data_IF_546039766675
#
_entry.id   IF_546039766675
#
_cell.length_a   1.000
_cell.length_b   1.000
_cell.length_c   1.000
_cell.angle_alpha   90.00
_cell.angle_beta   90.00
_cell.angle_gamma   90.00
#
_symmetry.space_group_name_H-M   'P 1'
#
loop_
_entity.id
_entity.type
_entity.pdbx_description
1 polymer ?
#
# COMPACT_ATOMS: atom_id res chain seq x y z
N UNK A 1 -20.49 20.69 46.54
CA UNK A 1 -20.27 19.42 46.62
C UNK A 1 -21.34 18.48 46.09
N UNK A 2 -20.77 17.57 45.24
CA UNK A 2 -19.81 17.09 45.35
C UNK A 2 -19.41 16.80 43.56
N UNK A 3 -18.16 16.52 43.54
CA UNK A 3 -17.48 16.07 42.20
C UNK A 3 -18.48 15.35 41.42
N UNK A 4 -18.80 15.51 40.37
CA UNK A 4 -19.09 14.33 38.87
C UNK A 4 -17.83 14.29 38.08
N UNK A 5 -17.20 13.12 38.63
CA UNK A 5 -16.19 12.72 37.88
C UNK A 5 -15.66 12.90 36.62
N UNK A 6 -15.01 14.19 36.00
CA UNK A 6 -14.24 14.33 34.81
C UNK A 6 -13.97 12.57 33.93
N UNK A 7 -14.30 11.71 34.43
CA UNK A 7 -13.75 10.45 34.17
C UNK A 7 -14.46 9.90 33.41
N UNK A 8 -16.21 9.71 34.07
CA UNK A 8 -17.44 9.27 33.31
C UNK A 8 -18.16 9.88 32.14
N UNK A 9 -17.51 11.61 32.33
CA UNK A 9 -18.21 11.89 30.40
C UNK A 9 -17.75 11.53 29.26
N UNK A 10 -16.27 11.17 29.19
CA UNK A 10 -15.52 10.28 27.58
C UNK A 10 -16.22 9.40 27.53
N UNK A 11 -16.56 8.20 28.94
CA UNK A 11 -17.41 6.94 28.06
C UNK A 11 -18.62 7.07 28.15
N UNK A 12 -19.63 8.18 28.13
CA UNK A 12 -20.83 7.99 27.97
C UNK A 12 -20.78 9.30 26.05
N UNK A 13 -19.80 9.89 26.42
CA UNK A 13 -19.78 10.84 24.90
C UNK A 13 -19.17 9.84 23.69
N UNK A 14 -18.15 8.97 24.20
CA UNK A 14 -17.63 7.41 23.22
C UNK A 14 -18.75 6.73 22.39
N UNK A 15 -20.22 6.77 23.50
CA UNK A 15 -21.16 5.94 23.72
C UNK A 15 -22.80 6.46 22.83
N UNK A 16 -22.34 7.82 23.03
CA UNK A 16 -22.94 8.37 22.07
C UNK A 16 -22.90 9.12 20.78
N UNK A 17 -21.91 9.21 20.86
CA UNK A 17 -20.81 9.21 19.20
C UNK A 17 -21.52 7.96 18.55
N UNK A 18 -20.71 7.03 19.02
CA UNK A 18 -20.90 5.99 18.64
C UNK A 18 -22.58 5.91 18.04
N UNK A 19 -24.12 5.98 19.22
CA UNK A 19 -24.78 5.97 18.26
C UNK A 19 -25.52 7.26 17.72
N UNK A 20 -25.09 8.05 17.85
CA UNK A 20 -25.14 9.16 16.81
C UNK A 20 -24.71 8.84 15.15
N UNK A 21 -23.71 8.51 15.33
CA UNK A 21 -22.71 7.75 14.14
C UNK A 21 -24.29 6.99 13.22
N UNK A 22 -24.49 6.02 14.25
CA UNK A 22 -25.33 4.82 14.11
C UNK A 22 -26.78 5.39 13.57
N UNK A 23 -27.25 6.71 13.78
CA UNK A 23 -28.07 7.42 13.62
C UNK A 23 -28.12 8.41 12.79
N UNK A 24 -27.02 8.84 12.21
CA UNK A 24 -26.80 9.92 10.68
C UNK A 24 -26.72 11.14 11.21
N UNK A 25 -27.73 11.92 12.84
CA UNK A 25 -27.64 12.79 13.21
C UNK A 25 -26.49 13.46 13.76
N UNK A 26 -25.84 13.96 12.65
CA UNK A 26 -24.52 14.57 12.53
C UNK A 26 -24.42 16.05 13.45
N UNK A 27 -25.53 16.76 12.75
CA UNK A 27 -26.05 17.88 13.42
C UNK A 27 -26.37 18.09 15.21
N UNK A 28 -27.00 17.26 15.29
CA UNK A 28 -26.97 16.94 16.80
C UNK A 28 -25.61 16.76 17.76
N UNK A 29 -24.84 15.86 17.13
CA UNK A 29 -23.45 15.47 17.27
C UNK A 29 -22.64 16.90 17.76
N UNK A 30 -22.87 17.40 16.99
CA UNK A 30 -21.66 18.51 16.61
C UNK A 30 -22.12 19.77 17.76
N UNK A 31 -23.73 19.79 17.64
CA UNK A 31 -24.20 21.08 18.76
C UNK A 31 -23.69 20.39 20.14
N UNK A 32 -24.07 19.39 20.61
CA UNK A 32 -23.60 18.66 21.71
C UNK A 32 -22.53 18.88 22.29
N UNK A 33 -21.70 18.26 21.19
CA UNK A 33 -19.76 18.56 21.67
C UNK A 33 -19.71 19.83 21.85
N UNK A 34 -19.99 20.88 20.93
CA UNK A 34 -20.11 22.18 21.27
C UNK A 34 -20.39 22.86 22.65
N UNK A 35 -21.40 22.39 23.07
CA UNK A 35 -22.02 23.00 24.22
C UNK A 35 -21.70 22.10 25.40
N UNK A 36 -20.57 21.30 25.42
CA UNK A 36 -19.86 20.96 26.64
C UNK A 36 -18.50 20.41 26.63
N UNK A 37 -18.02 20.33 25.47
CA UNK A 37 -16.55 20.78 25.17
C UNK A 37 -15.94 20.80 23.98
N UNK A 38 -15.63 22.00 23.50
CA UNK A 38 -15.06 22.58 22.32
C UNK A 38 -13.55 21.45 21.88
N UNK A 39 -12.98 20.67 22.77
CA UNK A 39 -12.06 19.81 21.83
C UNK A 39 -12.27 18.70 21.43
N UNK A 40 -14.09 17.94 22.23
CA UNK A 40 -14.57 16.87 21.46
C UNK A 40 -14.99 16.93 20.36
N UNK A 41 -14.87 18.11 19.74
CA UNK A 41 -15.78 18.65 18.54
C UNK A 41 -14.68 17.85 17.36
N UNK A 42 -13.94 17.90 17.65
CA UNK A 42 -12.03 17.50 16.73
C UNK A 42 -12.88 15.94 16.54
N UNK A 43 -12.87 15.36 18.16
CA UNK A 43 -13.50 14.14 17.68
C UNK A 43 -14.84 13.29 16.71
N UNK A 44 -15.69 13.83 16.89
CA UNK A 44 -16.92 14.04 16.43
C UNK A 44 -16.52 14.47 14.62
N UNK A 45 -15.66 15.11 14.30
CA UNK A 45 -15.06 15.61 13.10
C UNK A 45 -14.16 14.24 12.50
N UNK A 46 -13.41 13.86 13.26
CA UNK A 46 -12.83 12.58 12.71
C UNK A 46 -13.65 11.10 12.76
N UNK A 47 -14.80 11.46 13.20
CA UNK A 47 -15.59 10.41 13.23
C UNK A 47 -16.78 10.17 11.63
N UNK A 48 -17.10 11.52 11.58
CA UNK A 48 -17.27 11.84 10.31
C UNK A 48 -16.82 11.50 9.02
N UNK A 49 -15.64 11.78 8.68
CA UNK A 49 -14.08 11.51 8.22
C UNK A 49 -14.52 10.13 7.91
N UNK A 50 -14.16 9.48 9.13
CA UNK A 50 -14.04 7.92 9.00
C UNK A 50 -15.65 7.57 8.34
N UNK A 51 -16.47 7.67 8.31
CA UNK A 51 -17.77 7.51 7.77
C UNK A 51 -17.54 7.88 6.39
N UNK A 52 -17.53 9.02 6.09
CA UNK A 52 -16.93 9.73 4.33
C UNK A 52 -16.09 8.56 4.37
N UNK A 53 -15.20 8.09 4.58
CA UNK A 53 -14.01 6.93 4.19
C UNK A 53 -14.84 5.87 3.66
N UNK A 54 -16.06 4.72 4.76
CA UNK A 54 -16.31 4.03 4.08
C UNK A 54 -17.35 4.29 3.01
N UNK A 55 -17.92 5.39 3.02
CA UNK A 55 -18.63 5.75 1.90
C UNK A 55 -18.04 6.28 0.59
N UNK A 56 -17.15 6.05 0.35
CA UNK A 56 -15.78 6.76 -0.41
C UNK A 56 -15.58 8.23 -1.01
N UNK A 57 -16.18 8.83 0.09
CA UNK A 57 -16.31 10.34 -0.18
C UNK A 57 -14.76 10.97 0.34
N UNK A 58 -13.69 10.97 -0.60
CA UNK A 58 -12.61 10.96 0.42
C UNK A 58 -12.48 12.65 0.40
N UNK A 59 -13.16 13.73 -0.80
CA UNK A 59 -13.32 14.66 -0.49
C UNK A 59 -14.02 15.30 0.71
N UNK A 60 -14.84 14.91 1.29
CA UNK A 60 -15.86 15.25 2.42
C UNK A 60 -14.74 14.85 3.70
N UNK A 61 -14.25 13.60 3.13
CA UNK A 61 -13.46 13.23 4.46
C UNK A 61 -12.48 14.02 4.98
N UNK A 62 -11.29 14.66 4.16
CA UNK A 62 -10.31 15.70 3.68
C UNK A 62 -11.04 16.85 4.41
N UNK A 63 -12.46 17.27 3.90
CA UNK A 63 -12.65 19.11 4.48
C UNK A 63 -13.06 18.43 5.79
N UNK A 64 -13.44 17.18 6.79
CA UNK A 64 -13.74 17.13 7.81
C UNK A 64 -12.27 17.05 8.60
N UNK A 65 -11.52 15.86 8.06
CA UNK A 65 -9.71 16.32 9.12
C UNK A 65 -9.06 17.78 8.95
N UNK A 66 -9.24 18.41 8.14
CA UNK A 66 -8.42 19.91 7.91
C UNK A 66 -9.35 20.75 9.01
N UNK A 67 -10.86 20.52 9.31
CA UNK A 67 -11.55 21.09 10.17
C UNK A 67 -11.16 20.84 11.40
N UNK A 68 -10.61 19.19 11.73
CA UNK A 68 -9.96 19.10 12.88
C UNK A 68 -8.32 19.16 12.97
N UNK A 69 -8.15 19.61 12.41
CA UNK A 69 -6.41 19.94 12.21
C UNK A 69 -5.66 18.53 12.77
N UNK A 70 -6.46 17.50 11.93
CA UNK A 70 -5.35 16.35 12.47
C UNK A 70 -5.12 15.60 10.89
N UNK A 71 -3.99 16.20 10.58
CA UNK A 71 -3.47 15.76 9.12
C UNK A 71 -3.22 14.31 8.99
N UNK A 72 -2.10 14.00 10.24
CA UNK A 72 -1.73 13.00 10.60
C UNK A 72 -2.47 11.56 10.68
N UNK A 73 -3.99 12.01 10.74
CA UNK A 73 -5.14 10.81 10.86
C UNK A 73 -5.60 10.63 9.64
N UNK A 74 -5.52 11.37 8.66
CA UNK A 74 -5.83 11.57 6.93
C UNK A 74 -5.26 10.51 6.24
N UNK A 75 -3.79 10.87 6.60
CA UNK A 75 -2.22 10.12 6.04
C UNK A 75 -2.66 8.30 6.35
N UNK A 76 -2.82 8.30 7.81
CA UNK A 76 -2.90 6.53 7.99
C UNK A 76 -4.51 6.42 7.43
N UNK A 77 -5.51 6.84 7.29
CA UNK A 77 -6.49 6.64 6.56
C UNK A 77 -6.59 6.20 4.80
N UNK A 78 -5.78 7.29 4.76
CA UNK A 78 -5.48 6.97 3.12
C UNK A 78 -4.70 5.88 2.24
N UNK A 79 -3.55 5.85 3.74
CA UNK A 79 -2.90 4.42 3.45
C UNK A 79 -3.75 3.23 3.88
N UNK A 80 -4.87 2.63 4.85
CA UNK A 80 -5.34 2.26 4.83
C UNK A 80 -6.36 1.58 3.86
N UNK A 81 -6.55 2.90 3.16
CA UNK A 81 -7.86 2.79 1.83
C UNK A 81 -6.72 2.25 0.63
N UNK A 82 -5.39 2.41 0.81
CA UNK A 82 -4.80 1.99 -0.22
C UNK A 82 -3.99 3.13 -1.34
N UNK A 83 -4.85 4.27 -1.35
CA UNK A 83 -4.34 5.65 -2.14
C UNK A 83 -3.38 6.43 -1.69
N UNK A 84 -2.25 5.62 -2.05
CA UNK A 84 -0.64 6.41 -1.32
C UNK A 84 -0.40 7.53 -2.23
N UNK A 85 -0.80 7.87 -3.11
CA UNK A 85 -1.03 9.02 -4.42
C UNK A 85 -1.88 10.40 -3.82
N UNK A 86 -3.02 10.46 -2.75
CA UNK A 86 -3.47 11.23 -2.19
C UNK A 86 -2.52 11.47 -0.69
N UNK A 87 -2.53 10.33 -0.01
CA UNK A 87 -1.16 10.22 1.45
C UNK A 87 0.03 10.86 0.94
N UNK A 88 0.93 11.07 0.21
CA UNK A 88 2.01 11.66 0.03
C UNK A 88 1.72 12.86 -0.38
N UNK A 89 0.34 13.38 -1.33
CA UNK A 89 -0.17 14.63 -1.56
C UNK A 89 -0.21 14.97 -0.18
N UNK A 90 -0.93 14.72 0.61
CA UNK A 90 -1.54 15.37 2.00
C UNK A 90 -0.31 15.55 2.88
N UNK A 91 0.75 14.79 2.90
CA UNK A 91 1.74 14.11 3.54
C UNK A 91 2.67 15.89 3.32
N UNK A 92 2.67 16.44 2.19
CA UNK A 92 3.61 17.19 1.32
C UNK A 92 2.91 18.18 2.09
N UNK A 93 1.80 18.89 1.71
CA UNK A 93 1.48 19.91 1.85
C UNK A 93 0.99 20.19 3.55
N UNK A 94 0.85 19.11 5.03
CA UNK A 94 0.33 19.15 6.22
C UNK A 94 1.39 18.93 6.63
N UNK A 95 2.28 17.82 6.22
CA UNK A 95 3.37 17.61 7.46
C UNK A 95 4.14 16.66 6.76
N UNK A 96 5.03 17.97 6.27
CA UNK A 96 6.76 17.29 5.54
C UNK A 96 7.35 16.53 6.11
N UNK A 97 7.71 16.71 7.69
CA UNK A 97 8.71 15.99 8.08
C UNK A 97 8.01 14.65 7.89
N UNK A 98 6.88 13.87 8.02
CA UNK A 98 6.67 12.55 7.35
C UNK A 98 6.59 11.85 6.18
N UNK A 99 6.47 12.97 5.34
CA UNK A 99 7.02 12.33 3.83
C UNK A 99 7.91 11.41 3.71
N UNK A 100 9.16 11.76 4.37
CA UNK A 100 10.10 10.64 3.89
C UNK A 100 9.59 9.54 4.55
N UNK A 101 9.71 8.92 5.52
CA UNK A 101 9.19 7.48 6.21
C UNK A 101 7.79 7.25 5.51
N UNK A 102 6.78 7.84 4.94
CA UNK A 102 5.38 7.40 4.14
C UNK A 102 6.00 6.89 2.69
N UNK A 103 6.99 7.69 2.05
CA UNK A 103 7.74 7.30 0.69
C UNK A 103 8.64 6.01 0.81
N UNK A 104 9.83 5.86 1.91
CA UNK A 104 9.79 4.40 1.84
C UNK A 104 8.74 3.54 2.30
N UNK A 105 7.88 3.54 2.92
CA UNK A 105 6.48 2.65 3.44
C UNK A 105 5.99 2.08 1.99
N UNK A 106 5.49 3.63 0.64
CA UNK A 106 5.26 3.30 -0.03
C UNK A 106 6.10 2.39 -1.29
N UNK A 107 7.30 2.84 -1.30
CA UNK A 107 8.08 2.01 -1.75
C UNK A 107 8.50 0.21 -1.60
N UNK A 108 8.25 0.31 -0.18
CA UNK A 108 8.55 -1.32 0.22
C UNK A 108 7.33 -1.78 -0.36
N UNK A 109 6.10 -1.34 0.17
CA UNK A 109 4.30 -1.75 -0.67
C UNK A 109 4.71 -2.27 -1.82
N UNK A 110 5.12 -1.17 -2.92
CA UNK A 110 5.15 -1.46 -3.87
C UNK A 110 5.87 -2.45 -4.49
N UNK A 111 7.43 -2.74 -3.85
CA UNK A 111 8.44 -3.78 -3.93
C UNK A 111 7.65 -4.96 -3.87
N UNK A 112 7.00 -4.71 -2.52
CA UNK A 112 6.18 -6.42 -2.11
C UNK A 112 5.65 -6.74 -3.14
N UNK A 113 4.38 -5.38 -3.46
CA UNK A 113 3.15 -5.92 -4.69
C UNK A 113 3.85 -6.87 -5.57
N UNK A 114 5.17 -6.19 -5.99
CA UNK A 114 5.80 -6.67 -7.67
C UNK A 114 6.46 -7.73 -7.30
N UNK A 115 7.15 -8.21 -6.14
CA UNK A 115 7.79 -9.12 -5.48
C UNK A 115 6.96 -10.51 -5.73
N UNK A 116 5.58 -10.38 -4.97
CA UNK A 116 4.16 -11.03 -5.07
C UNK A 116 4.28 -11.48 -6.64
N UNK A 117 4.41 -10.57 -7.34
CA UNK A 117 3.83 -10.77 -9.05
C UNK A 117 5.33 -11.44 -9.10
N UNK A 118 6.43 -11.04 -9.12
CA UNK A 118 7.70 -11.66 -9.47
C UNK A 118 7.53 -13.14 -8.92
N UNK A 119 7.14 -13.43 -8.10
CA UNK A 119 6.82 -14.73 -7.42
C UNK A 119 5.79 -15.75 -7.81
N UNK A 120 4.77 -15.18 -8.36
CA UNK A 120 3.48 -15.52 -9.06
C UNK A 120 4.28 -16.48 -10.68
N UNK A 121 4.99 -15.64 -10.89
CA UNK A 121 5.51 -15.94 -12.24
C UNK A 121 7.07 -16.94 -12.00
N UNK A 122 7.42 -16.60 -11.27
CA UNK A 122 8.19 -18.15 -10.78
C UNK A 122 7.64 -19.24 -10.54
N UNK A 123 7.19 -19.41 -9.89
CA UNK A 123 5.74 -20.95 -9.34
C UNK A 123 5.17 -21.10 -10.54
N UNK A 124 4.79 -20.24 -11.55
CA UNK A 124 4.12 -20.75 -12.95
C UNK A 124 4.83 -20.93 -13.53
N UNK A 125 6.09 -20.79 -14.03
CA UNK A 125 7.27 -20.99 -14.97
C UNK A 125 7.73 -22.38 -14.12
N UNK A 126 7.86 -22.52 -13.11
CA UNK A 126 8.26 -23.97 -12.79
C UNK A 126 6.93 -24.95 -12.73
N UNK A 127 5.73 -24.37 -12.75
CA UNK A 127 4.61 -26.11 -13.38
C UNK A 127 5.08 -26.10 -14.73
N UNK A 128 5.07 -24.94 -15.58
CA UNK A 128 5.41 -25.39 -17.36
C UNK A 128 6.60 -25.76 -17.43
N UNK A 129 7.69 -26.16 -16.15
CA UNK A 129 9.33 -26.51 -16.76
C UNK A 129 8.66 -28.44 -16.64
N UNK A 130 7.88 -28.51 -15.45
CA UNK A 130 6.77 -29.69 -14.75
C UNK A 130 6.18 -30.93 -16.02
N UNK A 131 5.50 -29.71 -16.79
CA UNK A 131 4.55 -29.90 -17.32
C UNK A 131 5.58 -30.45 -19.10
N UNK A 132 6.61 -29.93 -18.97
CA UNK A 132 7.49 -29.98 -20.25
C UNK A 132 7.25 -28.95 -21.27
N UNK A 133 6.79 -27.64 -21.11
CA UNK A 133 6.58 -26.60 -21.80
C UNK A 133 7.81 -25.59 -21.60
N UNK A 134 8.70 -25.90 -21.79
CA UNK A 134 10.01 -25.14 -21.54
C UNK A 134 9.67 -23.72 -22.48
N UNK A 135 9.03 -23.25 -24.06
CA UNK A 135 9.41 -22.09 -24.06
C UNK A 135 8.11 -20.90 -23.36
N UNK A 136 7.39 -21.73 -22.72
CA UNK A 136 6.23 -20.98 -21.55
C UNK A 136 7.25 -20.55 -20.23
N UNK A 137 7.93 -21.34 -19.90
CA UNK A 137 8.48 -21.51 -18.98
C UNK A 137 9.93 -20.72 -18.70
N UNK A 138 10.37 -20.05 -19.85
CA UNK A 138 11.23 -19.06 -20.46
C UNK A 138 10.38 -18.12 -20.28
N UNK A 139 9.09 -17.69 -21.13
CA UNK A 139 8.68 -16.25 -21.06
C UNK A 139 8.46 -15.61 -19.49
N UNK A 140 8.05 -16.57 -18.67
CA UNK A 140 7.33 -16.46 -17.23
C UNK A 140 8.84 -16.13 -16.72
N UNK A 141 9.72 -16.72 -16.49
CA UNK A 141 11.11 -16.18 -16.39
C UNK A 141 11.84 -14.67 -16.43
N UNK A 142 11.58 -14.53 -17.45
CA UNK A 142 11.99 -13.34 -18.18
C UNK A 142 10.80 -12.01 -17.79
N UNK A 143 9.49 -12.46 -17.72
CA UNK A 143 8.70 -11.44 -16.70
C UNK A 143 8.94 -10.91 -15.60
N UNK A 144 9.68 -12.21 -14.90
CA UNK A 144 10.66 -11.59 -13.51
C UNK A 144 10.98 -10.80 -13.46
N UNK A 145 10.90 -9.39 -13.10
CA UNK A 145 11.98 -8.32 -13.41
C UNK A 145 11.74 -7.45 -11.77
N UNK A 146 10.76 -7.67 -10.76
CA UNK A 146 11.31 -6.77 -9.79
C UNK A 146 11.01 -7.86 -7.95
N UNK A 147 12.43 -8.49 -8.45
CA UNK A 147 12.47 -9.21 -7.13
C UNK A 147 13.87 -8.56 -6.25
N UNK A 148 13.57 -8.13 -5.03
CA UNK A 148 14.11 -8.15 -3.87
C UNK A 148 15.57 -8.48 -3.85
N UNK A 149 15.90 -9.68 -4.15
CA UNK A 149 17.06 -9.87 -4.31
C UNK A 149 17.89 -10.44 -5.69
N UNK A 150 18.53 -9.88 -5.94
CA UNK A 150 18.95 -9.36 -7.34
C UNK A 150 19.84 -10.97 -7.36
N UNK A 151 20.26 -11.39 -6.61
CA UNK A 151 21.14 -13.08 -6.80
C UNK A 151 19.85 -13.82 -7.49
N UNK A 152 18.47 -13.90 -6.94
CA UNK A 152 17.59 -14.83 -7.39
C UNK A 152 17.21 -14.65 -8.58
N UNK A 153 17.44 -13.55 -8.91
CA UNK A 153 17.14 -12.83 -10.62
C UNK A 153 18.11 -13.75 -11.46
N UNK A 154 19.19 -13.40 -11.00
CA UNK A 154 20.27 -13.91 -11.50
C UNK A 154 20.62 -15.35 -12.01
N UNK A 155 19.98 -16.13 -10.79
CA UNK A 155 19.75 -17.54 -10.86
C UNK A 155 18.40 -17.95 -11.96
N UNK A 156 17.25 -17.09 -12.02
CA UNK A 156 16.28 -17.51 -12.86
C UNK A 156 16.82 -16.88 -14.06
N UNK A 157 17.67 -15.97 -14.45
CA UNK A 157 17.69 -15.86 -15.91
C UNK A 157 18.74 -16.84 -16.50
N UNK A 158 19.68 -17.23 -15.96
CA UNK A 158 20.46 -17.75 -15.82
C UNK A 158 19.93 -19.71 -16.22
N UNK A 159 18.44 -20.15 -15.62
CA UNK A 159 18.01 -20.89 -15.32
C UNK A 159 17.30 -20.80 -16.66
N UNK A 160 16.50 -19.78 -17.24
CA UNK A 160 15.65 -19.63 -18.59
C UNK A 160 17.10 -19.65 -19.43
N UNK A 161 17.94 -19.01 -19.36
CA UNK A 161 19.20 -19.24 -20.66
C UNK A 161 19.34 -20.65 -20.93
N UNK A 162 19.48 -21.60 -19.66
CA UNK A 162 20.10 -22.82 -20.00
C UNK A 162 18.81 -23.90 -20.14
N UNK A 163 17.50 -23.32 -20.08
CA UNK A 163 16.23 -24.06 -20.63
C UNK A 163 16.44 -23.66 -22.11
N UNK A 164 16.39 -22.42 -22.46
CA UNK A 164 16.33 -22.22 -24.16
C UNK A 164 17.29 -22.74 -24.60
N UNK A 165 18.40 -23.08 -24.25
CA UNK A 165 19.74 -23.81 -24.75
C UNK A 165 19.35 -24.96 -25.22
N UNK A 166 18.82 -26.14 -24.30
CA UNK A 166 18.74 -27.43 -24.28
C UNK A 166 17.31 -27.83 -24.66
N UNK A 167 16.00 -26.85 -24.80
CA UNK A 167 14.92 -27.53 -25.03
C UNK A 167 14.23 -26.19 -26.58
N UNK A 168 14.73 -25.68 -27.08
CA UNK A 168 14.44 -24.32 -27.94
C UNK A 168 14.73 -24.62 -28.96
N UNK A 169 14.41 -24.04 -29.82
CA UNK A 169 14.66 -24.02 -31.62
C UNK A 169 15.81 -23.22 -31.16
N UNK A 170 16.77 -22.83 -32.10
CA UNK A 170 18.33 -22.08 -32.29
C UNK A 170 17.90 -20.57 -32.35
N UNK A 171 16.78 -20.72 -33.08
CA UNK A 171 16.61 -18.62 -33.62
C UNK A 171 15.60 -18.33 -31.80
N UNK A 172 14.48 -18.99 -31.52
CA UNK A 172 14.52 -18.50 -30.28
C UNK A 172 15.58 -18.82 -28.81
N UNK A 173 16.23 -19.56 -29.09
CA UNK A 173 17.06 -19.48 -27.90
C UNK A 173 18.20 -18.30 -27.91
N UNK A 174 18.43 -18.34 -28.90
CA UNK A 174 19.39 -16.53 -29.74
C UNK A 174 18.78 -15.05 -29.10
N UNK A 175 17.75 -15.03 -29.21
CA UNK A 175 16.66 -14.24 -29.11
C UNK A 175 16.37 -13.60 -27.29
N UNK A 176 16.70 -15.30 -26.88
CA UNK A 176 16.51 -15.05 -25.26
C UNK A 176 17.93 -14.67 -24.36
N UNK A 177 18.85 -15.16 -25.57
CA UNK A 177 20.46 -15.03 -25.01
C UNK A 177 20.96 -13.26 -25.19
N UNK A 178 20.41 -12.80 -26.25
CA UNK A 178 20.57 -11.41 -26.47
C UNK A 178 19.86 -10.67 -25.48
N UNK A 179 18.43 -10.95 -25.13
CA UNK A 179 18.11 -10.42 -23.57
C UNK A 179 18.49 -10.19 -22.40
N UNK A 180 18.78 -11.73 -22.18
CA UNK A 180 19.37 -12.05 -20.92
C UNK A 180 21.25 -12.01 -20.59
N UNK A 181 21.91 -12.00 -21.54
CA UNK A 181 22.81 -11.53 -21.66
C UNK A 181 23.81 -10.57 -21.03
N UNK A 182 23.26 -9.12 -21.36
CA UNK A 182 23.06 -8.12 -20.98
C UNK A 182 23.05 -8.06 -19.45
N UNK A 183 22.13 -8.02 -19.43
CA UNK A 183 21.39 -8.45 -17.74
C UNK A 183 22.09 -8.99 -17.15
N UNK A 184 22.65 -10.26 -17.47
CA UNK A 184 23.43 -11.29 -16.45
C UNK A 184 24.83 -10.65 -16.14
N UNK A 185 25.00 -9.93 -17.68
CA UNK A 185 26.63 -9.40 -17.62
C UNK A 185 26.67 -8.29 -16.23
N UNK A 186 25.57 -7.14 -16.67
CA UNK A 186 25.12 -6.03 -15.59
C UNK A 186 24.94 -6.39 -14.29
N UNK A 187 24.49 -7.86 -14.04
CA UNK A 187 24.30 -8.28 -12.61
C UNK A 187 25.46 -8.66 -11.90
N UNK A 188 26.18 -9.40 -12.81
CA UNK A 188 27.34 -9.95 -12.06
C UNK A 188 28.50 -8.82 -12.02
N UNK A 189 28.51 -7.84 -12.58
CA UNK A 189 29.50 -6.37 -12.66
C UNK A 189 29.59 -5.84 -11.44
N UNK A 190 28.31 -5.97 -10.32
CA UNK A 190 28.01 -5.58 -9.00
C UNK A 190 28.30 -6.42 -7.89
N UNK A 191 28.63 -7.75 -8.18
CA UNK A 191 29.18 -8.69 -7.15
C UNK A 191 30.42 -8.87 -7.32
N UNK A 192 31.34 -8.04 -7.41
CA UNK A 192 32.67 -8.03 -7.50
C UNK A 192 33.41 -6.54 -7.17
#
# INVERSE_FOLDING_TARGET
MVYVDVFTGSRVMVRLSLRYVHNQDWDAAQRVSELHDPDSVGDVLAAQARFAFEQKDFQKAEAFLLRAQRPELAVKHYKEAGMWSDAIRICKEYVPGLLEQLQQEYEQEGMKKGARGAEAFLQQAREWEQAGEYARAVDCYLKVKDLDSKDVLEKCWMKAAELSLKFLVPSRSLEVIHIVGPKLVSAGKHNA
#
